data_IF_406404565821
#
_entry.id   IF_406404565821
#
_cell.length_a   1.000
_cell.length_b   1.000
_cell.length_c   1.000
_cell.angle_alpha   90.00
_cell.angle_beta   90.00
_cell.angle_gamma   90.00
#
_symmetry.space_group_name_H-M   'P 1'
#
loop_
_entity.id
_entity.type
_entity.pdbx_description
1 polymer ?
#
# COMPACT_ATOMS: atom_id res chain seq x y z
N UNK A 1 18.72 -7.09 -57.22
CA UNK A 1 19.40 -6.05 -55.77
C UNK A 1 17.91 -5.18 -55.15
N UNK A 2 16.67 -5.66 -55.40
CA UNK A 2 15.96 -4.92 -54.91
C UNK A 2 14.86 -5.65 -53.63
N UNK A 3 15.11 -7.12 -53.25
CA UNK A 3 14.32 -7.38 -52.30
C UNK A 3 15.47 -7.85 -51.16
N UNK A 4 16.42 -6.83 -50.38
CA UNK A 4 17.05 -7.57 -49.35
C UNK A 4 16.57 -5.82 -48.99
N UNK A 5 16.29 -4.82 -49.28
CA UNK A 5 15.72 -3.87 -48.46
C UNK A 5 13.94 -3.93 -48.03
N UNK A 6 13.26 -4.81 -48.57
CA UNK A 6 12.10 -5.02 -47.82
C UNK A 6 11.54 -5.37 -46.54
N UNK A 7 12.84 -6.27 -46.34
CA UNK A 7 13.28 -7.14 -45.33
C UNK A 7 13.82 -5.85 -43.90
N UNK A 8 14.77 -5.57 -44.65
CA UNK A 8 15.05 -4.39 -43.56
C UNK A 8 14.28 -3.50 -42.87
N UNK A 9 13.16 -2.93 -43.72
CA UNK A 9 12.11 -2.42 -43.10
C UNK A 9 10.73 -2.81 -42.41
N UNK A 10 11.00 -4.15 -42.93
CA UNK A 10 9.60 -4.94 -41.77
C UNK A 10 10.20 -5.23 -40.72
N UNK A 11 11.36 -5.54 -40.21
CA UNK A 11 12.05 -5.41 -39.15
C UNK A 11 12.66 -4.08 -37.95
N UNK A 12 12.06 -3.23 -38.88
CA UNK A 12 12.16 -1.61 -38.63
C UNK A 12 10.99 -1.24 -37.17
N UNK A 13 9.83 -2.43 -37.30
CA UNK A 13 8.54 -2.09 -37.04
C UNK A 13 8.30 -2.81 -35.60
N UNK A 14 9.52 -3.40 -34.56
CA UNK A 14 8.93 -3.55 -34.01
C UNK A 14 7.76 -2.81 -32.72
N UNK A 15 6.94 -2.82 -32.19
CA UNK A 15 6.50 -1.94 -31.39
C UNK A 15 7.11 -1.39 -30.31
N UNK A 16 7.13 0.29 -30.88
CA UNK A 16 8.23 0.80 -29.71
C UNK A 16 7.51 0.36 -28.06
N UNK A 17 7.65 -0.18 -27.74
CA UNK A 17 7.54 -0.34 -26.50
C UNK A 17 7.54 0.75 -25.39
N UNK A 18 6.68 1.11 -25.11
CA UNK A 18 6.02 2.50 -23.91
C UNK A 18 6.96 2.20 -23.21
N UNK A 19 7.77 3.11 -22.81
CA UNK A 19 8.92 2.93 -21.91
C UNK A 19 8.63 2.59 -20.55
N UNK A 20 8.66 1.12 -20.03
CA UNK A 20 8.01 0.95 -19.07
C UNK A 20 8.48 2.23 -17.65
N UNK A 21 7.23 2.29 -16.99
CA UNK A 21 8.11 3.63 -15.79
C UNK A 21 8.02 2.94 -14.95
N UNK A 22 9.33 2.88 -14.47
CA UNK A 22 9.94 2.30 -13.46
C UNK A 22 9.85 2.20 -12.43
N UNK A 23 8.74 3.26 -11.86
CA UNK A 23 7.67 3.04 -10.73
C UNK A 23 7.61 1.76 -10.36
N UNK A 24 6.07 1.58 -11.17
CA UNK A 24 5.71 0.20 -11.72
C UNK A 24 5.89 -0.79 -11.71
N UNK A 25 7.37 -0.97 -12.46
CA UNK A 25 8.41 -1.61 -12.67
C UNK A 25 9.11 -2.55 -11.81
N UNK A 26 8.87 -1.81 -10.63
CA UNK A 26 9.71 -2.03 -9.09
C UNK A 26 8.58 -2.82 -8.46
N UNK A 27 7.70 -2.26 -8.25
CA UNK A 27 5.92 -2.95 -7.76
C UNK A 27 5.84 -4.24 -8.36
N UNK A 28 6.32 -4.23 -9.72
CA UNK A 28 5.54 -5.68 -10.22
C UNK A 28 7.18 -6.22 -9.74
N UNK A 29 8.13 -5.97 -9.79
CA UNK A 29 9.16 -6.90 -9.27
C UNK A 29 9.48 -7.34 -7.78
N UNK A 30 8.90 -6.68 -6.91
CA UNK A 30 8.69 -6.69 -5.51
C UNK A 30 7.50 -7.89 -5.46
N UNK A 31 6.32 -7.76 -6.17
CA UNK A 31 5.60 -8.75 -6.25
C UNK A 31 5.96 -10.25 -6.66
N UNK A 32 6.95 -10.08 -7.34
CA UNK A 32 6.94 -11.68 -8.10
C UNK A 32 8.50 -12.33 -7.85
N UNK A 33 9.52 -11.40 -6.54
CA UNK A 33 10.51 -11.51 -6.33
C UNK A 33 11.31 -12.00 -7.41
N UNK A 34 11.62 -10.78 -8.33
CA UNK A 34 12.10 -10.97 -9.53
C UNK A 34 13.47 -9.90 -8.74
N UNK A 35 14.42 -10.61 -7.98
CA UNK A 35 15.89 -9.68 -7.48
C UNK A 35 16.28 -8.85 -8.50
N UNK A 36 16.63 -9.95 -9.46
CA UNK A 36 17.17 -9.20 -11.00
C UNK A 36 17.17 -7.57 -11.48
N UNK A 37 15.76 -7.78 -11.86
CA UNK A 37 14.98 -6.72 -11.84
C UNK A 37 14.64 -5.51 -11.01
N UNK A 38 14.94 -5.82 -9.75
CA UNK A 38 14.56 -4.94 -8.47
C UNK A 38 16.02 -4.02 -8.42
N UNK A 39 17.02 -5.07 -8.50
CA UNK A 39 18.49 -4.24 -8.54
C UNK A 39 19.01 -3.48 -9.38
N UNK A 40 17.84 -4.01 -10.80
CA UNK A 40 18.58 -2.83 -11.77
C UNK A 40 17.79 -1.72 -11.90
N UNK A 41 16.30 -1.61 -11.29
CA UNK A 41 15.98 -0.28 -11.28
C UNK A 41 16.11 0.82 -10.25
N UNK A 42 16.95 -0.18 -9.40
CA UNK A 42 17.21 1.12 -7.98
C UNK A 42 18.33 1.21 -7.87
N UNK A 43 19.21 1.00 -9.09
CA UNK A 43 20.66 1.05 -9.77
C UNK A 43 20.61 2.29 -10.59
N UNK A 44 19.35 2.17 -11.59
CA UNK A 44 19.05 3.27 -12.40
C UNK A 44 18.86 4.46 -11.49
N UNK A 45 18.42 4.45 -10.43
CA UNK A 45 17.68 5.73 -9.44
C UNK A 45 16.07 5.45 -9.38
N UNK A 46 15.49 4.58 -9.61
CA UNK A 46 13.98 4.34 -9.36
C UNK A 46 13.86 4.40 -7.69
N UNK A 47 13.16 5.48 -7.31
CA UNK A 47 13.12 5.51 -5.73
C UNK A 47 12.24 4.12 -5.20
N UNK A 48 12.75 3.85 -4.12
CA UNK A 48 12.93 3.02 -3.43
C UNK A 48 11.33 2.48 -2.64
N UNK A 49 10.61 3.78 -2.24
CA UNK A 49 9.29 3.84 -1.67
C UNK A 49 8.41 4.17 -2.28
N UNK A 50 8.40 4.15 -3.69
CA UNK A 50 7.31 3.83 -4.55
C UNK A 50 6.15 3.55 -4.43
N UNK A 51 4.90 4.00 -4.11
CA UNK A 51 3.62 3.49 -4.04
C UNK A 51 2.36 3.49 -5.21
N UNK A 52 1.93 2.60 -4.98
CA UNK A 52 0.58 1.82 -5.90
C UNK A 52 -0.28 2.99 -5.04
N UNK A 53 -1.63 2.55 -6.40
CA UNK A 53 -2.61 3.80 -5.69
C UNK A 53 -3.67 3.30 -4.52
N UNK A 54 -3.20 2.00 -3.40
CA UNK A 54 -3.45 1.90 -2.07
C UNK A 54 -2.44 2.40 -1.51
N UNK A 55 -1.00 3.15 -1.78
CA UNK A 55 -0.04 3.53 -0.64
C UNK A 55 0.82 2.79 -0.17
N UNK A 56 0.91 1.36 -0.92
CA UNK A 56 1.74 0.14 -0.94
C UNK A 56 2.57 0.21 -1.37
N UNK A 57 4.26 0.35 -0.88
CA UNK A 57 5.36 0.19 -1.40
C UNK A 57 6.08 -1.27 -1.55
N UNK A 58 6.84 -1.21 -2.13
CA UNK A 58 7.82 -2.56 -2.81
C UNK A 58 8.17 -3.07 -1.54
N UNK A 59 8.47 -2.62 -0.32
CA UNK A 59 9.06 -3.05 0.65
C UNK A 59 7.31 -4.54 0.97
N UNK A 60 6.28 -3.31 1.40
CA UNK A 60 4.40 -4.03 1.86
C UNK A 60 4.52 -5.03 0.70
N UNK A 61 4.62 -4.46 -0.45
CA UNK A 61 4.70 -6.47 -1.28
C UNK A 61 5.58 -7.53 -1.10
N UNK A 62 6.38 -7.22 -1.17
CA UNK A 62 7.57 -8.22 -0.77
C UNK A 62 6.91 -8.85 0.42
N UNK A 63 6.86 -8.28 1.32
CA UNK A 63 6.49 -8.99 2.93
C UNK A 63 5.40 -9.61 2.58
N UNK A 64 4.29 -9.01 2.05
CA UNK A 64 2.78 -9.63 2.05
C UNK A 64 3.27 -10.99 0.97
N UNK A 65 3.71 -10.95 -0.02
CA UNK A 65 4.80 -12.48 -0.89
C UNK A 65 5.41 -12.93 -0.01
N UNK A 66 6.02 -12.74 0.84
CA UNK A 66 6.43 -13.71 1.76
C UNK A 66 8.64 -13.54 1.14
N UNK A 67 8.77 -12.93 0.24
CA UNK A 67 10.12 -12.69 -0.30
C UNK A 67 11.42 -12.34 0.42
N UNK A 68 11.82 -13.00 1.55
CA UNK A 68 12.85 -12.43 2.16
C UNK A 68 13.83 -11.94 1.40
N UNK A 69 14.77 -12.50 0.82
CA UNK A 69 15.56 -11.82 -0.16
C UNK A 69 15.17 -10.31 -0.64
N UNK A 70 13.94 -10.34 -1.37
CA UNK A 70 13.39 -8.82 -1.93
C UNK A 70 13.79 -7.57 -0.55
N UNK A 71 13.19 -8.36 0.65
CA UNK A 71 12.95 -7.45 1.89
C UNK A 71 13.88 -6.97 2.09
N UNK A 72 15.26 -7.99 2.33
CA UNK A 72 16.56 -7.94 2.68
C UNK A 72 17.00 -6.61 1.33
N UNK A 73 16.61 -6.65 0.37
CA UNK A 73 17.30 -6.10 -0.88
C UNK A 73 16.89 -4.41 -0.62
N UNK A 74 15.54 -4.26 -0.62
CA UNK A 74 14.53 -3.01 -0.02
C UNK A 74 15.61 -2.22 0.63
N UNK A 75 15.45 -3.06 2.40
CA UNK A 75 15.80 -2.13 3.52
C UNK A 75 17.66 -1.64 3.12
N UNK A 76 17.90 -2.78 2.27
CA UNK A 76 19.55 -2.29 2.18
C UNK A 76 19.46 -1.28 1.29
N UNK A 77 18.48 -0.54 0.70
CA UNK A 77 18.79 0.26 -0.63
C UNK A 77 17.60 1.21 0.26
N UNK A 78 17.60 1.82 1.26
CA UNK A 78 16.65 2.68 2.17
C UNK A 78 15.54 2.36 2.05
N UNK A 79 15.11 1.42 2.09
CA UNK A 79 13.52 1.78 2.13
C UNK A 79 13.25 1.93 3.63
N UNK A 80 12.24 2.66 3.50
CA UNK A 80 11.24 3.15 4.79
C UNK A 80 10.55 1.65 5.52
N UNK A 81 11.10 1.10 6.88
CA UNK A 81 10.53 -0.29 7.25
C UNK A 81 9.15 0.29 7.77
N UNK A 82 8.78 1.17 8.14
CA UNK A 82 7.93 1.89 8.77
C UNK A 82 6.77 2.11 7.62
N UNK A 83 6.95 2.38 6.64
CA UNK A 83 5.96 2.87 5.48
C UNK A 83 4.75 2.05 5.60
N UNK A 84 3.01 3.29 5.61
CA UNK A 84 1.84 3.21 5.84
C UNK A 84 1.64 3.02 4.63
N UNK A 85 0.35 1.82 4.11
CA UNK A 85 -0.92 1.94 3.07
C UNK A 85 -1.82 2.60 3.66
N UNK A 86 -2.47 3.30 3.11
CA UNK A 86 -3.24 4.10 3.28
C UNK A 86 -4.88 3.51 3.83
N UNK A 87 -4.77 1.97 4.01
CA UNK A 87 -5.46 1.43 4.99
C UNK A 87 -4.63 1.16 6.81
N UNK A 88 -3.39 1.59 6.64
CA UNK A 88 -2.56 1.82 7.76
C UNK A 88 -1.53 0.51 7.64
N UNK A 89 -1.62 -0.46 6.83
CA UNK A 89 -1.21 -1.84 6.60
C UNK A 89 0.29 -1.33 6.41
N UNK A 90 1.26 -2.36 6.95
CA UNK A 90 3.08 -2.19 7.12
C UNK A 90 3.18 -3.31 7.03
N UNK A 91 4.76 -3.76 6.33
CA UNK A 91 5.14 -4.81 6.28
C UNK A 91 5.19 -6.02 7.04
N UNK A 92 5.68 -5.30 8.27
CA UNK A 92 5.33 -5.92 9.92
C UNK A 92 3.91 -6.69 9.89
N UNK A 93 2.73 -5.76 9.38
CA UNK A 93 1.85 -6.03 10.06
C UNK A 93 1.23 -7.73 8.49
N UNK A 94 1.47 -7.40 7.62
CA UNK A 94 1.61 -8.31 6.92
C UNK A 94 2.20 -9.50 6.99
N UNK A 95 3.61 -9.38 7.23
CA UNK A 95 4.69 -10.45 7.48
C UNK A 95 4.09 -11.58 8.75
N UNK A 96 3.93 -10.46 9.51
CA UNK A 96 3.25 -11.64 10.74
C UNK A 96 2.03 -12.41 10.83
N UNK A 97 0.72 -11.70 9.67
CA UNK A 97 -0.57 -12.22 9.51
C UNK A 97 -0.19 -13.63 8.20
N UNK A 98 0.87 -13.70 7.60
CA UNK A 98 1.34 -14.71 6.82
C UNK A 98 2.32 -16.03 7.93
N UNK A 99 2.63 -15.92 9.08
CA UNK A 99 3.31 -16.31 9.88
C UNK A 99 5.31 -16.60 9.40
N UNK A 100 5.56 -15.50 8.31
CA UNK A 100 6.72 -15.04 8.26
C UNK A 100 7.62 -15.09 9.26
N UNK A 101 7.96 -16.01 9.83
CA UNK A 101 8.75 -15.86 11.08
C UNK A 101 10.19 -15.11 10.96
N UNK A 102 10.86 -15.59 9.93
CA UNK A 102 12.22 -14.98 9.44
C UNK A 102 11.85 -13.40 9.47
N UNK A 103 10.71 -13.13 8.59
CA UNK A 103 10.53 -11.29 7.96
C UNK A 103 10.35 -10.89 9.32
N UNK A 104 9.72 -11.03 9.85
CA UNK A 104 8.99 -10.61 11.07
C UNK A 104 10.64 -10.38 12.02
N UNK A 105 11.56 -11.56 12.19
CA UNK A 105 12.63 -11.16 12.61
C UNK A 105 13.63 -10.02 11.83
N UNK A 106 13.60 -10.35 10.82
CA UNK A 106 14.49 -9.25 9.67
C UNK A 106 13.93 -7.63 9.86
N UNK A 107 12.37 -7.70 9.83
CA UNK A 107 11.92 -6.35 10.00
C UNK A 107 12.46 -5.90 11.41
N UNK A 108 12.12 -5.97 12.66
CA UNK A 108 12.28 -6.07 13.80
C UNK A 108 13.51 -5.66 13.60
N UNK A 109 14.63 -6.71 13.60
CA UNK A 109 15.89 -5.71 13.55
C UNK A 109 16.63 -4.49 12.76
N UNK A 110 15.24 -4.27 12.21
CA UNK A 110 15.77 -3.47 11.33
C UNK A 110 14.88 -1.71 11.34
N UNK A 111 13.98 -2.15 12.98
CA UNK A 111 13.48 -1.21 13.20
C UNK A 111 12.26 -1.14 13.71
N UNK A 112 11.35 -1.90 12.82
CA UNK A 112 9.82 -1.92 12.38
C UNK A 112 8.72 -1.91 13.41
N UNK A 113 8.13 -0.72 13.75
CA UNK A 113 7.02 -0.55 15.02
C UNK A 113 6.04 -1.59 15.14
N UNK A 114 6.26 -2.40 16.24
CA UNK A 114 5.37 -3.32 16.65
C UNK A 114 4.42 -3.00 17.16
N UNK A 115 3.90 -2.27 17.51
CA UNK A 115 2.93 -0.96 17.65
C UNK A 115 2.09 -0.61 16.31
N UNK A 116 2.51 -1.17 15.27
CA UNK A 116 1.20 0.10 14.22
C UNK A 116 0.27 -1.01 13.89
N UNK A 117 -0.91 -0.55 13.51
CA UNK A 117 -1.97 -0.88 13.79
C UNK A 117 -2.78 -0.87 12.50
N UNK A 118 -3.62 -1.84 12.46
CA UNK A 118 -4.27 -1.65 10.50
C UNK A 118 -5.68 -2.42 11.23
N UNK A 119 -6.57 -1.66 11.13
CA UNK A 119 -8.17 -1.56 11.45
C UNK A 119 -8.32 -2.24 12.79
N UNK A 120 -7.50 -1.57 13.57
CA UNK A 120 -7.71 -1.63 14.73
C UNK A 120 -7.11 -2.98 15.78
N UNK A 121 -6.56 -3.67 14.54
CA UNK A 121 -5.49 -5.18 15.08
C UNK A 121 -3.58 -4.48 15.34
N UNK A 122 -2.90 -4.85 15.95
CA UNK A 122 -1.52 -4.78 15.55
C UNK A 122 -0.92 -6.39 14.90
N UNK A 123 0.35 -6.59 14.25
CA UNK A 123 1.06 -7.61 13.97
C UNK A 123 0.65 -8.56 15.27
N UNK A 124 0.98 -8.61 16.33
CA UNK A 124 1.07 -9.49 16.91
C UNK A 124 -0.62 -9.98 17.44
N UNK A 125 -1.87 -9.55 17.15
CA UNK A 125 -2.96 -9.63 17.37
C UNK A 125 -3.34 -10.25 16.27
N UNK A 126 -3.05 -10.01 14.88
CA UNK A 126 -3.39 -10.43 14.11
C UNK A 126 -2.45 -12.23 13.42
N UNK A 127 -1.03 -12.02 14.36
CA UNK A 127 -0.69 -13.35 14.09
C UNK A 127 -1.00 -14.36 15.19
N UNK A 128 -2.08 -13.98 16.31
CA UNK A 128 -2.44 -14.38 16.92
C UNK A 128 -3.76 -14.85 16.19
N UNK A 129 -4.77 -14.41 15.93
CA UNK A 129 -5.88 -14.59 15.53
C UNK A 129 -5.66 -15.51 13.98
N UNK A 130 -4.83 -15.68 13.66
CA UNK A 130 -4.55 -16.59 12.22
C UNK A 130 -3.65 -17.48 12.83
N UNK A 131 -3.43 -18.13 14.26
CA UNK A 131 -2.70 -19.39 14.97
C UNK A 131 -1.14 -19.43 14.53
N UNK A 132 -0.05 -18.36 14.52
CA UNK A 132 1.00 -18.48 14.56
C UNK A 132 1.47 -17.54 15.81
N UNK A 133 1.72 -18.32 16.81
CA UNK A 133 2.33 -18.48 18.24
C UNK A 133 3.15 -18.38 18.25
N UNK A 134 4.78 -18.75 17.48
CA UNK A 134 5.73 -18.17 17.46
C UNK A 134 6.28 -16.92 16.72
N UNK A 135 5.02 -16.23 15.87
CA UNK A 135 5.61 -14.68 15.77
C UNK A 135 4.39 -14.37 16.56
N UNK A 136 3.42 -14.32 17.05
CA UNK A 136 3.18 -14.17 18.40
C UNK A 136 4.26 -13.50 19.50
N UNK A 137 4.94 -14.48 20.18
CA UNK A 137 5.66 -14.43 21.56
C UNK A 137 7.09 -13.77 20.68
N UNK A 138 7.66 -13.41 19.81
CA UNK A 138 8.55 -13.03 19.20
C UNK A 138 7.85 -11.51 19.54
N UNK A 139 6.87 -11.16 18.52
CA UNK A 139 5.90 -9.78 18.62
C UNK A 139 6.19 -9.05 19.79
N UNK A 140 5.63 -9.85 20.96
CA UNK A 140 5.44 -9.74 22.42
C UNK A 140 6.65 -9.41 23.03
N UNK A 141 7.88 -10.20 22.75
CA UNK A 141 9.25 -9.56 23.73
C UNK A 141 9.81 -8.16 23.01
N UNK A 142 9.27 -7.98 21.56
CA UNK A 142 9.87 -6.60 20.68
C UNK A 142 8.52 -5.59 21.41
N UNK A 143 7.24 -5.88 21.88
CA UNK A 143 6.52 -4.71 21.94
C UNK A 143 6.82 -4.49 23.82
N UNK A 144 7.49 -5.83 24.46
CA UNK A 144 8.00 -5.47 26.05
C UNK A 144 9.27 -4.80 25.61
N UNK A 145 10.35 -4.95 25.12
CA UNK A 145 11.40 -3.89 25.17
C UNK A 145 11.23 -3.02 24.39
N UNK A 146 10.47 -2.59 23.21
CA UNK A 146 9.79 -1.44 22.72
C UNK A 146 9.26 -0.20 24.41
N UNK A 147 8.64 -0.97 25.01
CA UNK A 147 8.02 0.03 26.12
C UNK A 147 9.05 0.38 26.79
N UNK A 148 9.87 -0.56 27.18
CA UNK A 148 11.17 -0.04 28.09
C UNK A 148 11.83 0.58 27.76
N UNK A 149 12.19 0.93 25.98
CA UNK A 149 12.78 1.95 25.15
C UNK A 149 12.04 3.27 25.65
N UNK A 150 10.50 3.11 25.51
CA UNK A 150 10.18 4.51 25.00
C UNK A 150 10.28 5.30 26.68
N UNK A 151 10.06 4.35 27.78
CA UNK A 151 10.77 4.43 29.26
C UNK A 151 12.05 5.10 29.32
N UNK A 152 12.90 4.65 29.18
CA UNK A 152 14.14 5.08 29.24
C UNK A 152 14.35 6.53 28.48
N UNK A 153 13.72 6.52 26.89
CA UNK A 153 13.80 8.05 26.51
C UNK A 153 12.78 9.09 26.65
N UNK A 154 11.94 8.44 27.21
CA UNK A 154 11.15 9.39 27.97
C UNK A 154 12.18 10.43 29.08
N UNK A 155 12.91 9.26 30.54
CA UNK A 155 13.39 9.43 31.62
C UNK A 155 15.16 10.34 30.86
N UNK A 156 15.27 9.82 29.88
CA UNK A 156 16.38 10.30 29.31
C UNK A 156 17.75 9.54 29.48
N UNK A 157 17.66 7.87 29.82
CA UNK A 157 18.33 7.49 29.89
C UNK A 157 19.06 6.96 29.22
N UNK A 158 20.32 7.15 28.42
CA UNK A 158 20.73 7.38 27.18
C UNK A 158 21.38 5.77 27.74
N UNK A 159 21.97 5.62 28.63
CA UNK A 159 23.10 3.92 29.33
C UNK A 159 21.71 2.91 29.03
N UNK A 160 20.71 2.90 29.57
CA UNK A 160 19.78 2.06 29.63
C UNK A 160 18.96 1.91 27.79
N UNK A 161 18.69 3.22 27.47
CA UNK A 161 18.33 3.00 25.94
C UNK A 161 19.48 2.44 25.27
N UNK A 162 20.77 2.71 25.21
CA UNK A 162 21.70 2.00 23.95
C UNK A 162 21.67 0.65 24.45
N UNK A 163 21.71 0.08 25.60
CA UNK A 163 21.42 -1.02 26.01
C UNK A 163 20.04 -2.17 25.86
N UNK A 164 19.11 -1.71 25.31
CA UNK A 164 18.23 -1.84 24.97
C UNK A 164 17.65 -1.77 23.74
N UNK A 165 18.35 -1.12 22.94
CA UNK A 165 18.48 -1.16 21.41
C UNK A 165 19.76 -2.02 21.05
N UNK A 166 20.75 -2.47 22.18
CA UNK A 166 21.49 -3.79 21.51
C UNK A 166 21.30 -4.58 21.95
N UNK A 167 19.83 -4.73 22.56
CA UNK A 167 19.32 -6.14 22.98
C UNK A 167 18.33 -6.27 21.92
N UNK A 168 18.07 -5.36 20.91
CA UNK A 168 16.91 -5.27 19.97
C UNK A 168 15.48 -5.00 19.87
N UNK A 169 15.41 -4.04 20.73
CA UNK A 169 14.76 -3.19 20.73
C UNK A 169 14.37 -2.47 19.84
N UNK A 170 12.76 -2.67 19.22
CA UNK A 170 12.42 -1.81 18.05
C UNK A 170 13.02 -0.07 18.04
N UNK A 171 13.80 0.01 17.09
CA UNK A 171 13.94 1.94 17.27
C UNK A 171 12.95 2.74 17.04
N UNK A 172 12.08 2.21 16.57
CA UNK A 172 10.88 2.84 16.06
C UNK A 172 9.59 3.29 16.74
N UNK A 173 9.74 2.02 17.72
CA UNK A 173 8.15 2.15 19.11
C UNK A 173 7.81 2.96 19.50
N UNK A 174 6.53 3.25 19.39
CA UNK A 174 5.45 4.46 19.25
C UNK A 174 4.70 4.19 20.88
N UNK A 175 4.49 5.16 21.52
CA UNK A 175 3.61 5.00 22.71
C UNK A 175 1.77 5.10 22.20
N UNK A 176 1.22 5.44 22.99
CA UNK A 176 -0.30 5.95 22.37
C UNK A 176 -0.17 6.94 22.04
N UNK A 177 0.67 7.75 22.25
CA UNK A 177 -0.13 9.61 21.62
C UNK A 177 0.95 9.06 20.07
N UNK A 178 1.42 7.87 19.27
CA UNK A 178 2.51 8.20 18.74
C UNK A 178 4.07 8.65 18.36
N UNK A 179 4.11 9.01 19.73
CA UNK A 179 5.79 9.83 19.98
C UNK A 179 6.81 8.42 20.03
N UNK A 180 7.98 8.80 19.52
CA UNK A 180 9.03 7.49 19.49
C UNK A 180 10.31 8.24 20.00
N UNK A 181 10.93 7.04 20.45
CA UNK A 181 12.17 7.53 21.33
C UNK A 181 13.14 8.49 20.31
N UNK A 182 12.96 8.45 19.26
CA UNK A 182 13.82 9.76 18.66
C UNK A 182 12.88 10.74 18.97
N UNK A 183 11.78 11.40 19.12
CA UNK A 183 11.37 12.52 19.54
C UNK A 183 11.23 12.23 20.91
N UNK A 184 11.07 11.57 22.07
CA UNK A 184 11.55 11.90 23.46
C UNK A 184 13.21 12.46 23.66
N UNK A 185 14.22 12.37 22.75
CA UNK A 185 15.32 12.14 22.66
C UNK A 185 15.30 13.57 22.31
N UNK A 186 15.13 13.94 21.21
CA UNK A 186 14.28 15.87 20.60
C UNK A 186 14.43 16.46 21.79
N UNK A 187 13.04 16.33 22.27
CA UNK A 187 12.66 16.80 23.62
C UNK A 187 13.03 17.28 24.68
N UNK A 188 13.76 16.25 24.96
CA UNK A 188 14.72 16.25 26.28
C UNK A 188 16.47 16.91 25.76
N UNK A 189 16.70 17.22 24.54
CA UNK A 189 17.55 18.20 24.02
C UNK A 189 18.88 17.32 24.08
N UNK A 190 18.89 15.77 24.08
CA UNK A 190 20.29 14.38 24.09
C UNK A 190 20.69 14.51 22.57
N UNK A 191 21.71 15.09 22.27
CA UNK A 191 22.26 14.61 20.67
C UNK A 191 23.06 13.74 20.61
N UNK A 192 23.48 12.64 22.02
CA UNK A 192 23.77 11.88 21.97
C UNK A 192 23.07 10.46 21.45
N UNK A 193 22.30 10.50 22.41
CA UNK A 193 20.75 9.46 22.19
C UNK A 193 20.42 9.78 20.95
N UNK A 194 20.26 11.29 20.43
CA UNK A 194 19.76 11.41 18.49
C UNK A 194 20.47 10.61 18.00
N UNK A 195 21.98 10.64 17.68
CA UNK A 195 22.69 10.00 17.21
C UNK A 195 22.53 8.95 17.14
N UNK A 196 22.72 8.34 17.86
CA UNK A 196 22.56 6.81 18.32
C UNK A 196 21.15 5.91 17.81
N UNK A 197 20.14 6.66 18.06
CA UNK A 197 19.03 6.31 18.05
C UNK A 197 18.54 6.27 15.89
N UNK A 198 19.33 7.67 15.43
CA UNK A 198 19.83 7.55 14.07
C UNK A 198 20.71 6.61 13.78
N UNK A 199 21.12 6.12 13.82
CA UNK A 199 22.74 5.70 13.72
C UNK A 199 21.90 3.68 13.66
N UNK A 200 20.76 3.87 14.28
CA UNK A 200 20.01 1.96 14.62
C UNK A 200 19.06 1.80 13.93
N UNK A 201 18.40 3.31 13.25
CA UNK A 201 17.53 3.23 11.55
C UNK A 201 16.48 3.71 12.55
N UNK A 202 16.97 5.22 13.67
CA UNK A 202 15.33 5.59 14.05
C UNK A 202 14.76 6.63 12.80
N UNK A 203 12.99 6.56 12.47
CA UNK A 203 12.59 7.38 11.53
C UNK A 203 12.55 9.07 11.67
N UNK A 204 13.49 9.51 11.33
CA UNK A 204 13.44 11.20 11.66
C UNK A 204 11.84 11.52 11.10
N UNK A 205 11.21 10.92 10.17
CA UNK A 205 10.17 11.36 8.87
C UNK A 205 9.09 11.14 10.28
N UNK A 206 8.77 10.32 11.06
CA UNK A 206 7.84 9.61 11.92
C UNK A 206 6.92 10.84 12.43
N UNK A 207 5.96 11.10 12.62
CA UNK A 207 4.93 12.04 13.83
C UNK A 207 3.97 10.99 14.78
N UNK A 208 4.11 12.46 15.41
CA UNK A 208 3.13 11.78 16.11
C UNK A 208 1.44 11.87 16.11
N UNK A 209 0.41 11.84 16.53
CA UNK A 209 -0.98 11.79 16.70
C UNK A 209 -1.43 13.21 16.18
N UNK A 210 -0.94 14.45 16.44
CA UNK A 210 -0.48 15.63 16.77
C UNK A 210 -0.02 16.22 15.30
N UNK A 211 0.34 15.09 14.38
CA UNK A 211 1.73 15.83 13.05
C UNK A 211 2.44 15.87 13.11
N UNK A 212 2.96 16.04 14.62
CA UNK A 212 4.42 17.02 15.17
C UNK A 212 5.64 15.89 15.19
N UNK A 213 6.21 16.30 14.31
CA UNK A 213 7.56 14.93 14.30
C UNK A 213 9.05 16.01 15.15
N UNK A 214 10.22 15.21 15.17
CA UNK A 214 11.12 15.59 15.67
C UNK A 214 11.66 16.55 15.90
N UNK A 215 11.26 17.95 14.83
CA UNK A 215 11.95 19.45 14.93
C UNK A 215 10.77 20.05 16.02
N UNK A 216 9.59 19.73 15.92
CA UNK A 216 8.68 20.33 16.52
C UNK A 216 8.76 19.99 17.89
N UNK A 217 9.45 18.98 18.31
CA UNK A 217 9.65 18.47 19.43
C UNK A 217 11.01 18.99 20.49
N UNK A 218 12.36 19.25 19.08
CA UNK A 218 13.04 19.60 19.80
C UNK A 218 13.01 21.27 20.34
N UNK A 219 12.01 21.65 19.52
CA UNK A 219 11.54 23.40 19.73
C UNK A 219 11.34 23.40 21.87
N UNK A 220 10.80 22.57 21.96
CA UNK A 220 10.10 22.51 23.41
C UNK A 220 11.69 22.08 24.28
N UNK A 221 12.62 22.40 23.52
CA UNK A 221 14.05 22.38 24.38
C UNK A 221 15.01 23.30 24.32
N UNK A 222 14.66 24.70 24.73
CA UNK A 222 14.95 25.59 24.45
C UNK A 222 16.39 26.03 24.55
N UNK A 223 17.41 25.29 25.61
CA UNK A 223 18.51 25.74 25.93
C UNK A 223 19.75 24.55 24.97
N UNK A 224 18.86 23.91 23.74
CA UNK A 224 19.38 22.57 23.21
C UNK A 224 18.28 22.77 21.88
N UNK A 225 17.65 23.64 21.79
CA UNK A 225 17.00 23.30 20.52
C UNK A 225 18.33 23.84 19.23
N UNK A 226 18.67 24.78 19.35
CA UNK A 226 19.50 25.18 17.63
C UNK A 226 20.49 24.00 17.73
N UNK A 227 21.43 23.25 18.90
CA UNK A 227 21.84 22.57 18.51
C UNK A 227 21.42 21.21 17.78
N UNK A 228 20.26 20.78 18.38
CA UNK A 228 19.29 19.36 17.69
C UNK A 228 18.87 20.00 16.37
N UNK A 229 18.20 21.12 16.06
CA UNK A 229 18.17 21.43 14.88
C UNK A 229 18.74 21.21 13.68
N UNK A 230 20.28 22.17 13.89
CA UNK A 230 21.25 22.13 13.40
C UNK A 230 21.77 20.72 12.80
N UNK A 231 22.18 19.54 13.64
CA UNK A 231 22.70 18.38 13.95
C UNK A 231 21.61 17.64 12.72
N UNK A 232 19.94 17.92 13.30
CA UNK A 232 19.16 17.61 12.03
C UNK A 232 18.96 17.25 10.78
N UNK A 233 19.40 19.12 10.80
CA UNK A 233 19.84 19.45 9.57
C UNK A 233 21.26 19.15 8.50
N UNK A 234 22.13 18.86 9.29
CA UNK A 234 23.32 18.74 8.78
C UNK A 234 23.58 17.25 8.23
N UNK A 235 21.86 16.49 8.25
CA UNK A 235 21.63 15.03 8.02
C UNK A 235 21.14 15.28 7.08
N UNK A 236 20.32 16.46 6.25
CA UNK A 236 19.70 16.40 4.99
C UNK A 236 18.25 16.76 5.78
N UNK A 237 17.65 16.53 7.26
CA UNK A 237 16.71 16.12 7.18
C UNK A 237 15.76 17.88 7.31
N UNK A 238 15.08 18.11 6.91
CA UNK A 238 14.83 19.56 6.89
C UNK A 238 13.41 19.39 7.92
N UNK A 239 12.91 20.24 8.60
CA UNK A 239 11.40 20.89 9.15
C UNK A 239 10.62 20.40 7.95
N UNK A 240 10.03 19.74 7.84
CA UNK A 240 8.78 19.80 7.11
C UNK A 240 8.14 20.92 7.60
N UNK A 241 7.73 22.01 6.75
CA UNK A 241 6.44 22.53 7.13
C UNK A 241 5.22 22.36 7.76
N UNK A 242 5.37 22.47 9.19
CA UNK A 242 4.12 21.90 9.82
C UNK A 242 2.94 21.19 8.78
N UNK A 243 3.06 20.26 8.29
CA UNK A 243 2.01 19.67 7.19
C UNK A 243 1.23 19.92 8.72
N UNK A 244 0.03 21.01 7.96
CA UNK A 244 -1.09 21.42 9.26
C UNK A 244 -1.88 19.83 8.75
N UNK A 245 -2.10 19.43 9.40
CA UNK A 245 -1.89 17.81 9.92
C UNK A 245 -1.62 16.72 8.39
N UNK A 246 -0.92 16.03 8.43
CA UNK A 246 -0.66 15.14 7.01
C UNK A 246 -1.99 15.59 6.25
N UNK A 247 -1.66 16.00 5.12
CA UNK A 247 -2.67 16.92 4.21
C UNK A 247 -3.84 16.18 4.49
N UNK A 248 -4.78 16.95 5.31
CA UNK A 248 -5.84 16.37 6.08
C UNK A 248 -6.73 15.23 5.05
N UNK A 249 -6.79 14.40 4.49
CA UNK A 249 -6.71 13.61 3.47
C UNK A 249 -8.02 14.81 3.39
N UNK A 250 -8.08 14.85 2.13
CA UNK A 250 -9.25 16.10 1.66
C UNK A 250 -10.30 15.49 1.94
N UNK A 251 -11.65 16.26 2.39
CA UNK A 251 -12.92 15.63 3.25
C UNK A 251 -13.30 14.69 2.27
N UNK A 252 -13.83 14.15 2.27
CA UNK A 252 -15.19 13.14 1.12
C UNK A 252 -15.19 13.92 0.17
N UNK A 253 -16.37 15.06 0.75
CA UNK A 253 -16.45 16.17 0.08
C UNK A 253 -15.52 16.42 -0.91
N UNK A 254 -14.20 16.76 -0.71
CA UNK A 254 -13.15 17.53 -1.56
C UNK A 254 -12.58 16.49 -2.37
N UNK A 255 -12.49 15.03 -2.07
CA UNK A 255 -12.25 14.35 -2.70
C UNK A 255 -13.61 14.36 -4.18
N UNK A 256 -14.38 13.35 -3.91
CA UNK A 256 -15.30 13.73 -4.76
C UNK A 256 -15.77 15.04 -5.64
N UNK A 257 -15.19 16.46 -5.02
CA UNK A 257 -15.05 18.00 -6.28
C UNK A 257 -13.83 17.36 -7.27
N UNK A 258 -12.59 16.74 -6.71
CA UNK A 258 -11.92 16.73 -7.27
C UNK A 258 -11.73 15.59 -8.42
N UNK A 259 -12.66 14.52 -7.91
CA UNK A 259 -12.85 13.67 -9.54
C UNK A 259 -13.42 14.15 -10.01
N UNK A 260 -15.15 15.00 -9.68
CA UNK A 260 -15.50 15.96 -10.36
C UNK A 260 -14.90 16.33 -11.50
N UNK A 261 -13.82 17.39 -11.13
CA UNK A 261 -12.85 17.72 -12.06
C UNK A 261 -12.17 17.35 -12.76
N UNK A 262 -11.60 16.36 -12.41
CA UNK A 262 -11.16 15.16 -13.46
C UNK A 262 -12.03 14.84 -14.45
N UNK A 263 -13.52 14.25 -13.96
CA UNK A 263 -14.52 13.52 -14.89
C UNK A 263 -14.87 14.79 -16.13
N UNK A 264 -14.90 16.13 -15.87
CA UNK A 264 -14.56 17.11 -16.21
C UNK A 264 -14.19 17.13 -17.20
N UNK A 265 -12.41 17.00 -17.22
CA UNK A 265 -11.84 17.31 -18.48
C UNK A 265 -11.68 16.22 -19.46
N UNK A 266 -12.21 14.82 -18.84
CA UNK A 266 -12.16 13.72 -19.56
C UNK A 266 -13.44 13.37 -20.66
N UNK A 267 -14.89 14.81 -20.24
CA UNK A 267 -15.80 14.62 -21.46
C UNK A 267 -15.08 14.51 -22.77
N UNK A 268 -15.57 13.01 -23.38
CA UNK A 268 -15.34 13.56 -24.84
C UNK A 268 -16.11 14.38 -25.33
N UNK A 269 -16.00 14.81 -26.79
CA UNK A 269 -16.85 15.94 -27.35
C UNK A 269 -17.96 15.09 -28.38
N UNK A 270 -17.61 13.76 -28.57
CA UNK A 270 -18.93 13.41 -29.68
C UNK A 270 -18.70 11.91 -28.92
N UNK A 271 -19.75 10.66 -29.53
CA UNK A 271 -19.90 9.61 -29.63
C UNK A 271 -20.20 8.77 -28.63
N UNK A 272 -19.59 7.44 -28.35
CA UNK A 272 -20.15 6.46 -27.03
C UNK A 272 -19.42 6.98 -26.06
N UNK A 273 -18.21 7.34 -25.83
CA UNK A 273 -17.56 8.26 -24.70
C UNK A 273 -18.59 9.26 -24.34
N UNK A 274 -19.68 9.65 -24.66
CA UNK A 274 -20.31 10.40 -23.73
C UNK A 274 -21.54 9.79 -23.20
N UNK A 275 -21.95 8.72 -23.47
CA UNK A 275 -22.61 7.75 -22.81
C UNK A 275 -22.02 7.66 -21.30
N UNK A 276 -20.98 6.50 -21.36
CA UNK A 276 -20.18 6.05 -20.30
C UNK A 276 -19.62 7.45 -19.23
N UNK A 277 -19.54 8.82 -20.06
CA UNK A 277 -18.86 10.01 -19.41
C UNK A 277 -20.05 10.32 -18.33
N UNK A 278 -21.56 10.55 -19.10
CA UNK A 278 -22.69 10.76 -18.62
C UNK A 278 -23.38 9.40 -17.25
N UNK A 279 -22.75 8.71 -17.53
CA UNK A 279 -22.86 6.89 -16.33
C UNK A 279 -22.65 7.32 -15.40
N UNK A 280 -20.77 7.84 -15.41
CA UNK A 280 -19.84 7.98 -14.31
C UNK A 280 -20.29 9.48 -13.66
N UNK A 281 -20.82 10.55 -14.50
CA UNK A 281 -21.35 11.84 -13.84
C UNK A 281 -23.00 11.56 -12.63
N UNK A 282 -23.44 10.42 -13.16
CA UNK A 282 -24.94 10.33 -12.41
C UNK A 282 -24.32 9.53 -11.52
N UNK A 283 -23.80 8.27 -11.33
CA UNK A 283 -23.18 7.44 -10.18
C UNK A 283 -22.78 8.12 -9.29
N UNK A 284 -21.43 9.12 -9.84
CA UNK A 284 -20.87 10.51 -8.91
C UNK A 284 -21.15 11.59 -8.00
N UNK A 285 -22.56 11.94 -8.53
CA UNK A 285 -23.47 12.42 -7.68
C UNK A 285 -24.89 11.96 -7.08
N UNK A 286 -25.29 10.86 -7.66
CA UNK A 286 -25.78 9.70 -6.33
C UNK A 286 -24.40 9.52 -4.95
N UNK A 287 -23.13 9.34 -5.18
CA UNK A 287 -22.90 9.47 -3.98
C UNK A 287 -22.22 10.19 -3.59
N UNK A 288 -22.30 11.22 -4.02
CA UNK A 288 -22.31 13.23 -3.46
C UNK A 288 -23.16 13.11 -2.63
N UNK A 289 -24.75 12.64 -3.07
CA UNK A 289 -26.23 12.84 -2.25
C UNK A 289 -26.24 11.96 -0.96
N UNK A 290 -25.20 11.31 -0.95
CA UNK A 290 -25.64 10.51 0.39
C UNK A 290 -24.16 10.65 0.98
N UNK A 291 -23.33 11.11 0.62
CA UNK A 291 -22.07 11.30 1.43
C UNK A 291 -22.34 12.61 2.36
N UNK A 292 -23.50 13.43 2.18
CA UNK A 292 -23.83 14.34 3.28
C UNK A 292 -23.97 13.67 4.58
N UNK A 293 -24.91 12.27 4.57
CA UNK A 293 -25.02 11.33 5.85
C UNK A 293 -24.23 10.47 6.43
N UNK A 294 -22.90 10.50 5.63
CA UNK A 294 -21.46 9.92 6.40
C UNK A 294 -21.13 10.35 7.39
N UNK A 295 -20.64 9.90 8.04
CA UNK A 295 -19.64 10.33 9.17
C UNK A 295 -18.46 10.95 9.45
N UNK A 296 -18.39 11.88 10.08
CA UNK A 296 -16.97 12.78 10.20
C UNK A 296 -15.46 11.97 10.12
N UNK A 297 -16.22 10.70 11.02
CA UNK A 297 -14.54 10.11 10.88
C UNK A 297 -13.88 9.31 11.22
N UNK A 298 -14.76 8.81 9.60
CA UNK A 298 -13.52 7.81 8.77
C UNK A 298 -13.27 8.40 6.84
N UNK A 299 -12.42 9.27 6.77
CA UNK A 299 -12.78 9.94 5.80
C UNK A 299 -11.32 9.27 5.08
N UNK A 300 -10.47 7.94 5.91
CA UNK A 300 -9.48 7.47 4.92
C UNK A 300 -10.22 6.22 4.02
N UNK A 301 -11.40 5.72 4.39
CA UNK A 301 -12.12 4.55 4.11
C UNK A 301 -12.58 4.96 2.53
N UNK A 302 -13.52 6.07 2.52
CA UNK A 302 -13.98 6.85 1.41
C UNK A 302 -12.86 7.14 0.46
N UNK A 303 -11.86 7.51 0.50
CA UNK A 303 -10.86 8.13 -0.16
C UNK A 303 -10.30 6.63 -0.86
N UNK A 304 -9.81 5.69 -0.71
CA UNK A 304 -9.28 4.44 -0.79
C UNK A 304 -10.58 3.85 -2.50
N UNK A 305 -11.79 4.32 -1.82
CA UNK A 305 -12.82 3.83 -2.74
C UNK A 305 -12.44 4.40 -4.07
N UNK A 306 -12.14 6.13 -3.46
CA UNK A 306 -12.23 6.03 -4.98
C UNK A 306 -10.73 6.71 -6.14
N UNK A 307 -9.85 6.38 -4.99
CA UNK A 307 -8.78 6.56 -5.71
C UNK A 307 -8.50 5.80 -6.67
N UNK A 308 -8.47 4.47 -6.90
CA UNK A 308 -8.08 3.88 -7.93
C UNK A 308 -9.26 4.51 -9.58
N UNK A 309 -10.22 4.85 -9.58
CA UNK A 309 -11.00 5.23 -10.45
C UNK A 309 -10.15 6.57 -11.04
N UNK A 310 -9.71 7.17 -9.83
CA UNK A 310 -8.80 8.52 -9.90
C UNK A 310 -7.84 8.71 -10.75
N UNK A 311 -7.13 7.70 -10.06
CA UNK A 311 -6.25 6.96 -11.09
C UNK A 311 -5.80 6.66 -12.32
N UNK A 312 -6.83 5.96 -12.60
CA UNK A 312 -7.27 4.94 -13.87
C UNK A 312 -7.43 6.45 -15.03
N UNK A 313 -8.35 7.04 -14.65
CA UNK A 313 -9.01 8.57 -15.45
C UNK A 313 -7.86 9.58 -15.81
N UNK A 314 -7.02 9.37 -14.51
CA UNK A 314 -6.04 10.56 -14.68
C UNK A 314 -4.63 9.81 -15.98
N UNK A 315 -4.42 8.86 -15.55
CA UNK A 315 -3.29 8.05 -16.45
C UNK A 315 -4.29 7.80 -17.95
N UNK A 316 -5.14 7.53 -18.00
CA UNK A 316 -5.98 7.84 -19.51
C UNK A 316 -5.58 8.86 -20.02
N UNK A 317 -6.17 10.21 -19.31
CA UNK A 317 -6.25 11.50 -19.87
C UNK A 317 -4.54 12.32 -20.33
N UNK A 318 -3.91 11.49 -19.35
CA UNK A 318 -2.24 12.20 -20.06
C UNK A 318 -1.76 11.29 -20.63
N UNK A 319 -2.05 10.32 -21.39
CA UNK A 319 -2.14 9.56 -22.70
C UNK A 319 -2.22 10.36 -24.28
N UNK A 320 -3.68 11.37 -23.68
CA UNK A 320 -4.25 11.33 -24.62
C UNK A 320 -4.88 10.56 -25.76
N UNK A 321 -4.56 8.97 -25.46
CA UNK A 321 -5.25 8.45 -26.37
C UNK A 321 -6.67 8.15 -26.38
N UNK A 322 -7.78 8.23 -27.40
CA UNK A 322 -9.41 8.16 -27.35
C UNK A 322 -9.30 7.29 -27.43
N UNK A 323 -9.43 6.00 -27.70
CA UNK A 323 -9.79 4.77 -27.41
C UNK A 323 -9.28 4.20 -26.08
N UNK A 324 -7.82 4.36 -25.22
CA UNK A 324 -7.96 4.13 -23.77
C UNK A 324 -8.80 5.22 -22.92
N UNK A 325 -8.78 6.28 -23.61
CA UNK A 325 -9.97 7.15 -22.67
C UNK A 325 -11.44 6.96 -22.30
N UNK A 326 -11.83 6.46 -23.91
CA UNK A 326 -13.12 5.82 -24.18
C UNK A 326 -13.06 4.51 -22.75
N UNK A 327 -12.29 3.43 -22.86
CA UNK A 327 -12.25 2.12 -22.63
C UNK A 327 -12.42 2.42 -21.17
N UNK A 328 -11.40 3.46 -20.73
CA UNK A 328 -11.39 3.87 -19.18
C UNK A 328 -12.91 4.13 -18.80
N UNK A 329 -13.15 5.45 -19.24
CA UNK A 329 -14.39 5.97 -19.25
C UNK A 329 -15.44 4.97 -18.78
N UNK A 330 -15.37 3.53 -19.70
CA UNK A 330 -16.68 2.83 -19.26
C UNK A 330 -16.58 2.10 -17.90
N UNK A 331 -14.88 1.72 -18.06
CA UNK A 331 -14.68 0.98 -17.07
C UNK A 331 -14.96 1.67 -15.18
N UNK A 332 -14.63 3.20 -15.43
CA UNK A 332 -14.73 3.85 -14.23
C UNK A 332 -16.28 3.85 -14.38
N UNK A 333 -17.26 3.94 -15.25
CA UNK A 333 -18.73 4.33 -15.03
C UNK A 333 -18.76 3.09 -14.30
N UNK A 334 -19.06 1.67 -14.71
CA UNK A 334 -19.11 0.68 -14.31
C UNK A 334 -18.60 0.34 -12.90
N UNK A 335 -17.81 0.69 -12.31
CA UNK A 335 -17.35 0.33 -11.30
C UNK A 335 -18.23 1.45 -10.01
N UNK A 336 -18.31 3.23 -10.57
CA UNK A 336 -18.89 3.92 -9.24
C UNK A 336 -20.53 3.60 -9.56
N UNK A 337 -20.89 2.66 -10.31
CA UNK A 337 -22.36 2.09 -10.70
C UNK A 337 -22.29 1.46 -9.36
N UNK A 338 -21.12 0.15 -9.42
CA UNK A 338 -21.41 -0.85 -7.98
C UNK A 338 -20.82 0.07 -6.98
N UNK A 339 -19.94 0.96 -6.52
CA UNK A 339 -20.08 1.39 -5.62
C UNK A 339 -21.27 2.25 -5.01
N UNK A 340 -21.89 3.25 -5.87
CA UNK A 340 -23.16 3.66 -5.71
C UNK A 340 -24.10 2.33 -5.29
N UNK A 341 -24.26 1.41 -5.76
CA UNK A 341 -25.23 -0.07 -5.58
C UNK A 341 -25.00 -0.44 -4.28
N UNK A 342 -23.86 -0.61 -3.82
CA UNK A 342 -23.36 -0.91 -2.54
C UNK A 342 -23.69 0.05 -1.16
N UNK A 343 -23.11 1.36 -1.76
CA UNK A 343 -23.47 2.72 -0.64
C UNK A 343 -24.62 2.52 -0.20
N UNK A 344 -25.60 2.45 -1.23
CA UNK A 344 -27.56 2.28 -1.19
C UNK A 344 -27.40 1.27 -0.54
N UNK A 345 -27.32 -0.14 -0.56
CA UNK A 345 -27.72 -1.39 -0.55
C UNK A 345 -27.42 -1.58 1.31
N UNK A 346 -25.97 -0.57 1.60
CA UNK A 346 -25.37 -0.89 3.09
C UNK A 346 -25.62 0.51 3.93
N UNK A 347 -26.97 0.92 3.45
CA UNK A 347 -27.64 2.09 4.10
C UNK A 347 -26.88 3.35 4.25
N UNK A 348 -26.18 3.73 3.18
CA UNK A 348 -25.45 5.28 2.51
C UNK A 348 -24.58 5.44 3.15
N UNK A 349 -23.76 3.84 3.41
CA UNK A 349 -21.66 3.98 4.00
C UNK A 349 -21.35 3.36 2.45
N UNK A 350 -20.30 4.25 1.87
CA UNK A 350 -19.54 4.06 1.00
C UNK A 350 -18.48 2.99 1.75
N UNK A 351 -18.02 3.43 3.34
CA UNK A 351 -16.83 2.75 3.76
C UNK A 351 -17.44 1.69 4.09
N UNK A 352 -16.06 0.60 4.49
CA UNK A 352 -16.16 -0.41 4.76
C UNK A 352 -15.40 -1.58 3.57
N UNK A 353 -14.19 -1.62 3.55
CA UNK A 353 -14.44 -3.51 2.96
C UNK A 353 -15.05 -4.60 3.12
N UNK A 354 -15.36 -5.51 1.70
CA UNK A 354 -16.00 -6.78 2.22
C UNK A 354 -14.41 -7.58 2.03
N UNK A 355 -15.07 -8.30 3.02
CA UNK A 355 -14.21 -9.57 3.80
C UNK A 355 -14.56 -10.52 2.21
N UNK A 356 -13.66 -10.67 1.30
CA UNK A 356 -13.19 -11.83 -0.08
C UNK A 356 -12.60 -13.21 0.36
N UNK A 357 -13.21 -14.13 0.26
CA UNK A 357 -12.39 -15.48 0.27
C UNK A 357 -12.06 -15.98 -0.51
N UNK A 358 -11.55 -16.22 -1.55
CA UNK A 358 -11.71 -17.02 -2.86
C UNK A 358 -11.24 -18.45 -2.36
N UNK A 359 -11.05 -19.38 -3.30
CA UNK A 359 -11.19 -20.28 -3.36
C UNK A 359 -10.86 -21.08 -5.00
N UNK A 360 -10.22 -21.69 -5.04
CA UNK A 360 -9.67 -22.37 -6.16
C UNK A 360 -10.01 -24.05 -6.28
N UNK A 361 -10.79 -23.76 -7.28
CA UNK A 361 -11.91 -24.93 -7.70
C UNK A 361 -11.28 -25.64 -8.98
N UNK A 362 -11.11 -27.15 -8.63
CA UNK A 362 -10.73 -28.17 -10.38
C UNK A 362 -11.84 -28.89 -10.04
N UNK A 363 -12.78 -28.99 -11.08
CA UNK A 363 -13.66 -30.42 -11.41
C UNK A 363 -14.56 -29.99 -10.11
N UNK A 364 -15.19 -28.84 -9.52
CA UNK A 364 -15.89 -28.39 -8.09
C UNK A 364 -15.18 -29.41 -6.93
N UNK A 365 -13.94 -29.18 -6.60
CA UNK A 365 -13.04 -29.59 -5.61
C UNK A 365 -12.15 -28.58 -5.16
N UNK A 366 -11.62 -28.24 -4.29
CA UNK A 366 -10.50 -27.20 -3.81
C UNK A 366 -9.46 -27.56 -3.93
N UNK A 367 -8.94 -26.88 -4.79
CA UNK A 367 -7.30 -27.09 -5.62
C UNK A 367 -6.49 -26.24 -4.85
N UNK A 368 -5.10 -26.58 -4.05
CA UNK A 368 -4.60 -25.83 -3.31
C UNK A 368 -3.25 -25.43 -4.06
N UNK A 369 -2.56 -24.57 -3.47
CA UNK A 369 -1.23 -24.07 -4.00
C UNK A 369 -1.52 -23.43 -5.18
N UNK A 370 -2.39 -22.35 -5.30
CA UNK A 370 -2.47 -21.45 -6.26
C UNK A 370 -2.22 -20.04 -5.85
N UNK A 371 -1.98 -19.58 -6.73
CA UNK A 371 -1.74 -17.84 -6.34
C UNK A 371 -2.67 -16.66 -6.78
N UNK A 372 -3.52 -16.37 -5.81
CA UNK A 372 -4.89 -15.53 -6.76
C UNK A 372 -4.14 -14.41 -6.75
N UNK A 373 -4.43 -14.12 -8.10
CA UNK A 373 -4.63 -12.28 -8.50
C UNK A 373 -5.54 -11.47 -8.50
N UNK A 374 -5.80 -10.52 -8.20
CA UNK A 374 -6.68 -9.59 -8.27
C UNK A 374 -6.11 -8.23 -8.91
N UNK A 375 -6.98 -7.50 -9.67
CA UNK A 375 -7.25 -5.89 -9.76
C UNK A 375 -8.39 -5.20 -9.84
N UNK A 376 -8.56 -4.23 -9.47
CA UNK A 376 -9.70 -3.00 -10.13
C UNK A 376 -9.75 -3.27 -11.65
N UNK A 377 -10.97 -3.59 -12.27
CA UNK A 377 -11.03 -3.73 -13.46
C UNK A 377 -11.02 -2.76 -14.54
N UNK A 378 -11.16 -1.29 -13.73
CA UNK A 378 -11.03 -0.05 -14.52
C UNK A 378 -8.94 0.13 -14.76
N UNK A 379 -8.46 -1.21 -14.79
CA UNK A 379 -7.02 -1.07 -14.47
C UNK A 379 -6.74 -2.18 -16.23
N UNK A 380 -7.67 -2.71 -16.36
CA UNK A 380 -7.47 -4.12 -17.48
C UNK A 380 -7.15 -3.58 -18.69
N UNK A 381 -6.98 -1.90 -18.93
CA UNK A 381 -6.67 -1.25 -20.55
C UNK A 381 -5.45 -0.49 -19.98
N UNK A 382 -4.74 -0.75 -18.85
CA UNK A 382 -3.55 0.05 -18.05
C UNK A 382 -2.33 -1.10 -18.62
N UNK A 383 -1.21 -0.47 -19.60
CA UNK A 383 -0.13 -1.31 -19.97
C UNK A 383 0.55 -1.97 -18.77
N UNK A 384 0.46 -1.02 -17.76
CA UNK A 384 1.30 -0.88 -16.60
C UNK A 384 0.44 -1.35 -15.43
N UNK A 385 -0.54 -1.75 -15.42
CA UNK A 385 -1.30 -1.93 -14.25
C UNK A 385 -0.51 -3.15 -13.70
N UNK A 386 -0.31 -3.37 -12.45
CA UNK A 386 0.40 -4.37 -11.51
C UNK A 386 -1.43 -5.06 -11.18
N UNK A 387 -1.14 -6.57 -11.02
CA UNK A 387 -2.23 -7.05 -10.76
C UNK A 387 -1.92 -7.00 -9.10
N UNK A 388 -2.51 -7.36 -7.97
CA UNK A 388 -2.79 -7.32 -6.73
C UNK A 388 -2.67 -8.69 -6.35
N UNK A 389 -2.10 -9.12 -5.42
CA UNK A 389 -1.38 -11.08 -4.87
C UNK A 389 -2.49 -10.77 -3.20
N UNK A 390 -3.67 -11.91 -3.71
CA UNK A 390 -3.85 -12.30 -2.28
C UNK A 390 -2.71 -12.22 -1.42
N UNK A 391 -2.47 -12.26 0.37
CA UNK A 391 -2.07 -12.56 1.18
C UNK A 391 -1.59 -13.66 1.24
N UNK A 392 -2.42 -14.87 1.36
CA UNK A 392 -2.50 -15.94 1.12
C UNK A 392 -2.04 -16.80 -0.22
N UNK A 393 -0.47 -17.58 0.14
CA UNK A 393 -0.61 -18.41 -0.94
C UNK A 393 -0.84 -19.50 -1.40
N UNK A 394 -1.77 -19.62 -0.16
CA UNK A 394 -2.89 -21.10 -0.86
C UNK A 394 -4.42 -20.82 -0.35
N UNK A 395 -4.94 -21.51 -1.37
CA UNK A 395 -6.37 -21.64 -0.84
C UNK A 395 -7.29 -22.23 0.03
N UNK A 396 -8.10 -21.98 1.16
CA UNK A 396 -9.08 -20.68 0.70
C UNK A 396 -7.77 -19.34 0.98
N UNK A 397 -7.84 -18.66 0.24
CA UNK A 397 -7.53 -17.07 0.69
C UNK A 397 -8.31 -16.00 0.66
N UNK A 398 -7.87 -15.11 1.59
CA UNK A 398 -9.06 -13.97 1.89
C UNK A 398 -8.65 -12.51 1.97
N UNK A 399 -9.26 -11.52 1.95
CA UNK A 399 -8.80 -10.82 1.68
C UNK A 399 -9.91 -9.23 2.22
N UNK A 400 -9.91 -8.52 2.92
CA UNK A 400 -10.47 -7.34 2.91
C UNK A 400 -10.45 -6.50 1.73
N UNK A 401 -11.75 -6.48 0.90
CA UNK A 401 -11.54 -5.31 -0.82
C UNK A 401 -12.23 -4.39 -0.54
N UNK A 402 -12.23 -3.27 -0.82
CA UNK A 402 -13.03 -2.13 -1.04
C UNK A 402 -14.36 -2.58 -2.09
N UNK A 403 -15.63 -1.75 -2.13
CA UNK A 403 -16.52 -2.20 -2.98
C UNK A 403 -15.88 -1.69 -4.21
N UNK A 404 -16.33 -2.53 -5.06
CA UNK A 404 -15.68 -2.16 -6.89
C UNK A 404 -15.75 -3.29 -7.80
N UNK A 405 -15.60 -3.25 -8.83
CA UNK A 405 -15.57 -4.09 -9.87
C UNK A 405 -13.91 -4.76 -10.18
N UNK A 406 -13.57 -6.05 -9.73
CA UNK A 406 -12.23 -5.99 -10.13
C UNK A 406 -12.65 -7.33 -11.39
N UNK A 407 -11.15 -7.75 -11.83
CA UNK A 407 -11.02 -8.52 -12.05
C UNK A 407 -9.64 -10.13 -11.21
N UNK A 408 -10.32 -11.08 -11.04
CA UNK A 408 -9.41 -12.06 -10.33
C UNK A 408 -9.10 -13.22 -11.02
N UNK A 409 -8.16 -13.68 -10.82
CA UNK A 409 -7.47 -15.11 -11.83
C UNK A 409 -6.24 -15.49 -10.92
N UNK A 410 -6.26 -17.17 -11.53
CA UNK A 410 -5.10 -18.10 -10.74
C UNK A 410 -4.25 -18.10 -11.29
N UNK A 411 -2.79 -18.42 -10.71
CA UNK A 411 -1.33 -18.74 -11.61
C UNK A 411 -0.99 -19.84 -10.41
N UNK A 412 -0.20 -20.76 -11.48
CA UNK A 412 0.47 -21.90 -10.76
C UNK A 412 1.77 -21.41 -10.48
N UNK A 413 2.68 -21.57 -9.32
CA UNK A 413 3.41 -20.98 -9.13
C UNK A 413 4.62 -21.53 -9.41
N UNK A 414 4.49 -22.54 -9.91
CA UNK A 414 5.44 -23.78 -10.13
C UNK A 414 5.77 -23.70 -12.08
N UNK A 415 4.60 -23.46 -12.16
CA UNK A 415 4.93 -23.23 -13.72
C UNK A 415 4.06 -22.34 -14.69
N UNK A 416 3.81 -21.10 -13.73
CA UNK A 416 3.97 -19.97 -14.28
C UNK A 416 2.30 -19.77 -15.70
N UNK A 417 1.57 -20.85 -15.41
CA UNK A 417 0.41 -21.41 -15.99
C UNK A 417 -0.60 -20.43 -15.38
N UNK A 418 -1.92 -19.63 -16.12
CA UNK A 418 -2.48 -18.28 -15.50
C UNK A 418 -4.03 -18.81 -15.54
N UNK A 419 -4.64 -18.86 -14.62
CA UNK A 419 -6.18 -19.39 -15.23
C UNK A 419 -6.88 -18.18 -16.20
N UNK A 420 -8.47 -18.53 -16.18
CA UNK A 420 -9.41 -17.82 -17.08
C UNK A 420 -9.22 -16.17 -16.00
N UNK A 421 -9.31 -15.16 -16.55
CA UNK A 421 -9.72 -14.16 -15.82
C UNK A 421 -11.54 -13.68 -15.78
N UNK A 422 -11.59 -14.13 -14.40
CA UNK A 422 -13.46 -13.43 -14.00
C UNK A 422 -13.80 -12.41 -13.44
N UNK A 423 -14.47 -11.74 -13.92
CA UNK A 423 -15.08 -10.44 -13.29
C UNK A 423 -15.88 -10.91 -12.09
N UNK A 424 -14.86 -10.15 -11.47
CA UNK A 424 -16.26 -10.22 -9.90
C UNK A 424 -16.35 -8.82 -9.12
N UNK A 425 -17.72 -8.35 -9.00
CA UNK A 425 -18.57 -7.56 -8.47
C UNK A 425 -18.40 -7.87 -6.72
N UNK A 426 -17.65 -6.81 -6.17
CA UNK A 426 -17.61 -6.62 -4.82
C UNK A 426 -18.10 -5.90 -3.94
N UNK A 427 -19.04 -6.08 -2.86
CA UNK A 427 -19.87 -5.21 -2.28
C UNK A 427 -21.51 -5.71 -2.56
N UNK A 428 -22.39 -5.05 -2.96
CA UNK A 428 -23.84 -4.98 -2.97
C UNK A 428 -24.23 -5.28 -1.36
N UNK A 429 -24.00 -4.33 -0.57
CA UNK A 429 -24.20 -4.15 0.98
C UNK A 429 -23.56 -5.63 1.49
N UNK A 430 -23.02 -6.73 1.08
CA UNK A 430 -22.43 -7.79 1.95
C UNK A 430 -21.29 -7.39 2.36
N UNK A 431 -21.11 -7.98 4.00
CA UNK A 431 -20.29 -8.07 4.41
C UNK A 431 -19.33 -9.00 4.51
N UNK A 432 -19.53 -10.16 3.66
CA UNK A 432 -18.36 -11.17 3.43
C UNK A 432 -18.95 -11.39 1.77
N UNK A 433 -17.83 -12.39 0.98
CA UNK A 433 -18.11 -12.55 -0.30
C UNK A 433 -17.27 -13.74 -0.37
N UNK A 434 -17.75 -15.15 -1.16
CA UNK A 434 -17.30 -16.23 -1.51
C UNK A 434 -17.20 -16.29 -2.97
N UNK A 435 -15.59 -16.24 -3.22
CA UNK A 435 -15.41 -16.56 -4.80
C UNK A 435 -14.80 -18.08 -4.99
N UNK A 436 -15.31 -18.70 -5.99
CA UNK A 436 -14.85 -19.72 -6.54
C UNK A 436 -13.86 -19.40 -7.77
N UNK A 437 -12.79 -19.67 -7.84
CA UNK A 437 -11.69 -19.05 -8.90
C UNK A 437 -11.59 -20.80 -9.62
N UNK A 438 -11.86 -20.88 -11.09
CA UNK A 438 -11.36 -22.32 -11.99
C UNK A 438 -10.17 -22.45 -11.94
N UNK A 439 -9.63 -23.41 -12.25
CA UNK A 439 -7.77 -23.76 -11.91
C UNK A 439 -8.20 -24.26 -13.46
N UNK A 440 -7.34 -24.30 -14.25
CA UNK A 440 -6.70 -24.76 -15.09
C UNK A 440 -6.62 -26.45 -15.09
N UNK A 441 -7.13 -27.48 -15.77
CA UNK A 441 -6.98 -29.02 -16.04
C UNK A 441 -5.10 -28.83 -16.28
N UNK A 442 -4.53 -29.39 -15.29
CA UNK A 442 -3.11 -29.56 -15.62
C UNK A 442 -2.88 -31.01 -16.65
N UNK A 443 -2.60 -30.61 -17.45
CA UNK A 443 -2.07 -31.66 -18.84
C UNK A 443 -1.04 -32.46 -18.22
N UNK A 444 -1.67 -33.62 -17.57
CA UNK A 444 -0.96 -34.87 -18.10
C UNK A 444 0.43 -35.20 -18.82
#
# INVERSE_FOLDING_TARGET
MVTSWIVAILLAQAPVAASPRPDGDLLAAAKLADLARAQALVAAGTPVDVRDWRGYTPLIWASAAGHLEMVRLLLERGAQVDSRATDGTTALILASGNGALDLVKLLLSRGANPAAVRAGLTARQLAVSRGYPEVASVLEGAEALGAELLKAANEGQATTLRQLLARGAPANTTNADGMSPLMFAARNGDLGTLQYLLSRGADATARDRQGQGVFEWADRAPSTRQQVTAFLRERGLQPQAAASSSPRAPSVTASLQSFDALLAKAAPSTGPGRAAHKRAATALAGLRSLSAAWPAQSPEDYRVNLAADATALSSALARGDQQVLRQSLEAVADDLEAKLEHCQKSGGKLGGSVLVRVRTVQSGEEAGKWQVFYMPRIFEVSPNAVPDLFPQLSSPTEEMIVPGRYLMWVRNPATSKIGERTVVKVGEGRKELVVDLPVPAEAK
#
